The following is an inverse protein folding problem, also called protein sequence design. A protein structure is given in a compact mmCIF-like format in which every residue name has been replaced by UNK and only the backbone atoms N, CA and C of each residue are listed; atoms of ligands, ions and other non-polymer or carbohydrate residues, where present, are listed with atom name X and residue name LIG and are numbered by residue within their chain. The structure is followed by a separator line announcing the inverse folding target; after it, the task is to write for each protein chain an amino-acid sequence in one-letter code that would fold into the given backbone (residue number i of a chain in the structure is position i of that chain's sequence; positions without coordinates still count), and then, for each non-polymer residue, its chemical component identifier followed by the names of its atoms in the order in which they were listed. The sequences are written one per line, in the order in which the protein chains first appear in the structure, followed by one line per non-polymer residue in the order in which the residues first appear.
data_IF_160443262879
#
_entry.id   IF_160443262879
#
_cell.length_a   1.000
_cell.length_b   1.000
_cell.length_c   1.000
_cell.angle_alpha   90.00
_cell.angle_beta   90.00
_cell.angle_gamma   90.00
#
_symmetry.space_group_name_H-M   'P 1'
#
loop_
_entity.id
_entity.type
_entity.pdbx_description
1 polymer ?
#
# COMPACT_ATOMS: atom_id res chain seq x y z
N UNK A 1 39.16 33.52 49.95
CA UNK A 1 38.51 34.40 50.01
C UNK A 1 37.53 34.42 48.71
N UNK A 2 36.68 33.80 48.52
CA UNK A 2 35.77 33.61 47.25
C UNK A 2 35.34 35.38 46.64
N UNK A 3 35.12 36.06 45.98
CA UNK A 3 34.05 35.37 44.58
C UNK A 3 34.61 36.28 43.39
N UNK A 4 34.59 36.07 42.03
CA UNK A 4 33.28 36.04 41.68
C UNK A 4 33.11 35.36 39.79
N UNK A 5 32.30 34.51 39.54
CA UNK A 5 32.30 33.39 38.30
C UNK A 5 32.09 34.84 37.09
N UNK A 6 32.52 34.39 36.51
CA UNK A 6 32.02 35.41 35.26
C UNK A 6 31.92 34.76 33.68
N UNK A 7 30.79 35.19 33.08
CA UNK A 7 30.61 34.53 31.30
C UNK A 7 31.47 33.26 31.22
N UNK A 8 30.34 32.09 31.30
CA UNK A 8 30.25 30.74 30.53
C UNK A 8 28.82 30.86 30.13
N UNK A 9 28.10 31.59 28.98
CA UNK A 9 26.79 31.49 28.20
C UNK A 9 27.23 32.11 26.59
N UNK A 10 26.53 31.40 25.60
CA UNK A 10 26.51 31.22 24.23
C UNK A 10 27.58 30.69 23.79
N UNK A 11 27.02 29.40 24.08
CA UNK A 11 27.25 28.45 22.86
C UNK A 11 26.53 26.95 22.68
N UNK A 12 25.20 27.67 23.11
CA UNK A 12 24.08 26.80 22.54
C UNK A 12 23.32 27.26 21.34
N UNK A 13 23.13 27.10 20.41
CA UNK A 13 22.10 27.29 19.34
C UNK A 13 22.86 26.99 18.31
N UNK A 14 23.17 26.32 17.36
CA UNK A 14 22.55 25.39 16.12
C UNK A 14 21.87 23.73 15.89
N UNK A 15 21.90 23.57 16.59
CA UNK A 15 20.57 22.19 15.92
C UNK A 15 19.39 22.81 15.32
N UNK A 16 19.29 23.20 14.56
CA UNK A 16 18.10 23.26 13.35
C UNK A 16 18.41 21.94 12.44
N UNK A 17 17.11 21.37 13.91
CA UNK A 17 16.47 20.25 13.57
C UNK A 17 15.99 20.32 11.78
N UNK A 18 16.01 19.85 11.03
CA UNK A 18 15.85 19.52 9.73
C UNK A 18 14.28 19.27 10.31
N UNK A 19 13.72 20.02 10.08
CA UNK A 19 11.55 19.95 9.85
C UNK A 19 11.68 18.55 8.86
N UNK A 20 11.38 17.72 8.59
CA UNK A 20 11.32 16.91 7.38
C UNK A 20 9.51 17.37 7.36
N UNK A 21 9.33 18.34 6.42
CA UNK A 21 7.86 18.83 5.88
C UNK A 21 6.98 17.34 5.43
N UNK A 22 6.37 16.91 6.77
CA UNK A 22 5.23 15.79 6.03
C UNK A 22 4.93 16.11 4.65
N UNK A 23 5.77 15.31 3.76
CA UNK A 23 5.13 15.37 2.39
C UNK A 23 4.21 14.34 2.37
N UNK A 24 3.03 14.47 3.12
CA UNK A 24 1.58 13.71 3.11
C UNK A 24 0.56 14.09 2.72
N UNK A 25 0.35 13.78 1.51
CA UNK A 25 -0.83 14.64 0.72
C UNK A 25 -2.02 14.98 2.08
N UNK A 26 -2.64 15.85 1.41
CA UNK A 26 -3.88 16.79 2.48
C UNK A 26 -4.73 16.58 1.39
N UNK A 27 -6.06 16.40 2.10
CA UNK A 27 -7.54 16.79 1.61
C UNK A 27 -7.55 18.42 1.21
N UNK A 28 -7.93 18.70 0.20
CA UNK A 28 -8.45 20.16 -0.44
C UNK A 28 -9.93 20.10 -0.09
N UNK A 29 -9.71 21.40 1.16
CA UNK A 29 -11.40 21.69 1.53
C UNK A 29 -12.42 22.46 0.85
N UNK A 30 -12.95 21.99 0.89
CA UNK A 30 -14.22 22.47 -0.08
C UNK A 30 -14.76 21.96 -1.66
N UNK A 31 -13.66 20.91 -2.01
CA UNK A 31 -13.73 20.49 -3.04
C UNK A 31 -15.05 19.88 -3.16
N UNK A 32 -15.70 20.33 -4.45
CA UNK A 32 -17.01 20.09 -4.58
C UNK A 32 -16.97 18.39 -5.98
N UNK A 33 -17.00 17.43 -5.32
CA UNK A 33 -17.14 15.98 -5.79
C UNK A 33 -18.65 15.56 -6.22
N UNK A 34 -19.95 16.23 -6.12
CA UNK A 34 -21.23 15.30 -6.15
C UNK A 34 -21.39 15.28 -7.54
N UNK A 35 -20.96 15.73 -8.81
CA UNK A 35 -21.47 15.09 -10.00
C UNK A 35 -20.24 13.96 -10.18
N UNK A 36 -19.19 14.09 -10.14
CA UNK A 36 -18.05 13.21 -10.22
C UNK A 36 -18.33 12.02 -9.53
N UNK A 37 -18.77 11.87 -8.04
CA UNK A 37 -19.35 10.93 -7.47
C UNK A 37 -20.58 9.62 -8.29
N UNK A 38 -21.01 10.00 -9.36
CA UNK A 38 -22.11 9.89 -9.82
C UNK A 38 -21.47 9.08 -10.95
N UNK A 39 -20.53 9.57 -11.42
CA UNK A 39 -19.88 9.13 -12.50
C UNK A 39 -20.25 7.28 -12.75
N UNK A 40 -20.89 6.65 -13.33
CA UNK A 40 -21.03 5.12 -13.55
C UNK A 40 -19.76 4.38 -14.04
N UNK A 41 -19.21 3.85 -13.07
CA UNK A 41 -17.55 3.30 -13.44
C UNK A 41 -18.22 2.30 -13.26
N UNK A 42 -17.17 1.04 -14.37
CA UNK A 42 -16.78 -0.08 -14.35
C UNK A 42 -16.35 -0.94 -12.98
N UNK A 43 -15.88 -2.12 -13.09
CA UNK A 43 -15.77 -2.57 -11.74
C UNK A 43 -15.82 -4.11 -11.51
N UNK A 44 -14.98 -4.84 -11.74
CA UNK A 44 -15.16 -6.74 -11.84
C UNK A 44 -16.50 -6.92 -12.72
N UNK A 45 -16.51 -6.41 -14.15
CA UNK A 45 -17.65 -6.50 -14.98
C UNK A 45 -19.03 -5.75 -14.40
N UNK A 46 -19.17 -4.96 -13.11
CA UNK A 46 -20.05 -4.60 -12.59
C UNK A 46 -20.41 -2.77 -12.80
N UNK A 47 -21.45 -2.29 -13.08
CA UNK A 47 -21.38 -0.84 -13.09
C UNK A 47 -21.84 -0.05 -12.09
N UNK A 48 -20.99 0.48 -11.42
CA UNK A 48 -21.77 1.02 -10.01
C UNK A 48 -21.06 2.59 -9.64
N UNK A 49 -21.52 3.34 -9.16
CA UNK A 49 -21.30 4.49 -8.94
C UNK A 49 -19.22 4.85 -8.73
N UNK A 50 -18.90 6.05 -9.34
CA UNK A 50 -17.51 6.11 -8.90
C UNK A 50 -17.03 6.42 -7.40
N UNK A 51 -18.12 6.90 -6.49
CA UNK A 51 -17.85 7.12 -4.91
C UNK A 51 -17.82 5.58 -4.12
N UNK A 52 -18.89 4.46 -5.00
CA UNK A 52 -18.82 3.51 -3.97
C UNK A 52 -17.54 2.27 -4.84
N UNK A 53 -16.82 2.74 -6.05
CA UNK A 53 -15.80 2.28 -6.62
C UNK A 53 -14.58 2.80 -5.39
N UNK A 54 -14.40 4.12 -5.38
CA UNK A 54 -13.66 4.71 -4.42
C UNK A 54 -13.47 4.47 -3.40
N UNK A 55 -14.60 3.67 -2.34
CA UNK A 55 -15.00 2.93 -1.14
C UNK A 55 -14.30 1.75 -1.29
N UNK A 56 -14.48 0.62 -2.53
CA UNK A 56 -14.04 -0.37 -2.93
C UNK A 56 -12.30 -0.45 -2.89
N UNK A 57 -12.28 0.50 -3.64
CA UNK A 57 -10.76 0.58 -3.96
C UNK A 57 -9.73 0.46 -2.30
N UNK A 58 -9.85 2.18 -1.87
CA UNK A 58 -9.59 2.08 -0.59
C UNK A 58 -9.37 0.81 0.62
N UNK A 59 -10.86 -0.28 0.65
CA UNK A 59 -10.89 -1.20 0.94
C UNK A 59 -10.24 -2.10 0.93
N UNK A 60 -9.67 -2.23 -0.46
CA UNK A 60 -8.88 -3.39 -1.06
C UNK A 60 -7.34 -2.94 -0.59
N UNK A 61 -6.87 -1.83 -1.03
CA UNK A 61 -5.79 -1.26 -0.62
C UNK A 61 -5.25 -1.25 0.86
N UNK A 62 -6.20 -0.47 1.83
CA UNK A 62 -5.78 0.00 3.16
C UNK A 62 -6.40 -1.27 4.40
N UNK A 63 -7.59 -1.71 3.86
CA UNK A 63 -8.43 -2.78 4.61
C UNK A 63 -9.81 -1.76 5.16
N UNK A 64 -10.38 -0.10 4.70
CA UNK A 64 -11.04 0.56 5.22
C UNK A 64 -11.84 0.75 4.43
N UNK A 65 -13.08 1.25 4.38
CA UNK A 65 -13.83 2.13 3.35
C UNK A 65 -13.50 3.69 3.48
N UNK A 66 -12.54 3.94 4.03
CA UNK A 66 -12.12 5.35 4.33
C UNK A 66 -10.77 5.53 5.11
N UNK A 67 -9.64 6.73 4.56
CA UNK A 67 -7.87 6.83 4.95
C UNK A 67 -8.46 8.38 5.45
N UNK A 68 -7.36 8.59 6.81
CA UNK A 68 -7.43 9.59 7.08
C UNK A 68 -8.59 10.73 7.02
N UNK A 69 -9.03 11.97 6.73
CA UNK A 69 -9.76 12.82 6.67
C UNK A 69 -10.24 12.99 4.84
N UNK A 70 -9.58 12.02 4.16
CA UNK A 70 -9.87 11.78 3.07
C UNK A 70 -11.05 11.72 2.70
N UNK A 71 -11.89 13.01 1.75
CA UNK A 71 -13.08 11.98 0.75
C UNK A 71 -12.53 11.18 -0.28
N UNK A 72 -13.35 9.66 -0.13
CA UNK A 72 -12.68 8.59 -0.72
C UNK A 72 -12.69 9.19 -2.34
N UNK A 73 -13.47 9.34 -3.07
CA UNK A 73 -13.45 9.79 -4.20
C UNK A 73 -12.28 10.87 -4.64
N UNK A 74 -12.11 11.59 -3.31
CA UNK A 74 -10.93 12.65 -3.38
C UNK A 74 -9.84 12.07 -3.38
N UNK A 75 -9.73 10.84 -2.50
CA UNK A 75 -8.08 10.00 -2.13
C UNK A 75 -8.00 9.72 -3.71
N UNK A 76 -9.20 9.07 -4.07
CA UNK A 76 -8.86 8.20 -5.39
C UNK A 76 -8.48 9.21 -6.63
N UNK A 77 -8.62 10.16 -6.39
CA UNK A 77 -8.21 11.24 -7.68
C UNK A 77 -7.01 12.00 -7.23
N UNK A 78 -6.68 11.70 -6.13
CA UNK A 78 -5.35 12.45 -5.63
C UNK A 78 -4.59 11.34 -6.24
N UNK A 79 -4.69 9.88 -5.87
CA UNK A 79 -3.33 9.05 -6.09
C UNK A 79 -3.44 9.18 -7.61
N UNK A 80 -4.64 8.70 -8.13
CA UNK A 80 -4.41 9.24 -10.35
C UNK A 80 -3.35 10.15 -10.63
N UNK A 81 -3.93 11.37 -10.08
CA UNK A 81 -3.49 12.28 -10.21
C UNK A 81 -1.70 13.24 -9.87
N UNK A 82 -1.58 12.47 -9.05
CA UNK A 82 -0.02 12.64 -8.02
C UNK A 82 0.36 11.32 -7.64
N UNK A 83 0.49 10.38 -8.11
CA UNK A 83 0.94 8.96 -6.71
C UNK A 83 2.09 9.39 -6.46
N UNK A 84 2.81 9.85 -6.94
CA UNK A 84 4.38 10.47 -6.24
C UNK A 84 4.41 11.15 -5.01
N UNK A 85 2.91 11.62 -5.04
CA UNK A 85 2.49 12.56 -3.54
C UNK A 85 2.62 11.38 -2.07
N UNK A 86 1.80 9.77 -2.82
CA UNK A 86 1.85 9.00 -2.10
C UNK A 86 2.98 7.89 -1.81
N UNK A 87 3.76 8.01 -2.63
CA UNK A 87 4.86 7.05 -2.14
C UNK A 87 5.15 6.53 -1.45
N UNK A 88 5.82 7.65 -0.34
CA UNK A 88 6.35 7.20 1.06
C UNK A 88 5.32 6.95 2.42
N UNK A 89 3.95 7.32 1.80
CA UNK A 89 2.90 7.21 2.91
C UNK A 89 2.25 5.53 3.46
N UNK A 90 2.19 5.27 4.31
CA UNK A 90 2.09 3.19 4.60
C UNK A 90 0.66 3.58 4.73
N UNK A 91 0.51 3.09 3.47
CA UNK A 91 -1.38 3.25 3.80
C UNK A 91 -1.35 1.94 3.36
N UNK A 92 -0.51 1.05 2.13
CA UNK A 92 -1.40 -0.36 1.42
C UNK A 92 -1.11 -1.21 3.19
N UNK A 93 -1.92 -2.19 3.56
CA UNK A 93 -2.48 -2.85 4.08
C UNK A 93 -1.84 -4.25 3.55
N UNK A 94 -0.78 -5.01 4.91
CA UNK A 94 -0.64 -6.35 4.46
C UNK A 94 -0.72 -7.02 5.58
N UNK A 95 -2.06 -7.66 5.21
CA UNK A 95 -2.29 -8.55 6.84
C UNK A 95 -1.89 -9.95 6.88
N UNK A 96 -1.45 -10.69 6.03
CA UNK A 96 -1.45 -12.10 5.48
C UNK A 96 0.00 -11.88 6.82
N UNK A 97 0.29 -13.17 7.47
CA UNK A 97 1.31 -13.39 8.39
C UNK A 97 2.54 -14.07 7.29
N UNK A 98 2.08 -15.25 6.46
CA UNK A 98 2.33 -16.16 5.68
C UNK A 98 3.55 -14.61 4.91
N UNK A 99 2.44 -13.87 3.95
CA UNK A 99 3.01 -12.93 3.13
C UNK A 99 4.21 -12.17 3.74
N UNK A 100 3.65 -11.47 4.81
CA UNK A 100 4.89 -10.30 5.96
C UNK A 100 6.21 -11.71 6.11
N UNK A 101 5.99 -12.97 5.94
CA UNK A 101 7.47 -13.78 6.63
C UNK A 101 8.04 -13.61 4.77
N UNK A 102 7.44 -14.13 3.72
CA UNK A 102 7.88 -14.33 2.35
C UNK A 102 8.79 -13.37 2.14
N UNK A 103 8.20 -11.97 2.29
CA UNK A 103 8.68 -10.53 1.73
C UNK A 103 9.52 -10.30 2.68
N UNK A 104 10.01 -10.87 3.84
CA UNK A 104 10.85 -10.21 4.93
C UNK A 104 10.02 -9.01 5.74
N UNK A 105 9.39 -8.80 5.78
CA UNK A 105 8.47 -7.92 6.53
C UNK A 105 8.46 -7.34 7.47
N UNK A 106 8.37 -6.62 8.45
CA UNK A 106 8.33 -6.00 9.69
C UNK A 106 7.09 -6.66 9.80
N UNK A 107 7.01 -7.87 11.32
CA UNK A 107 5.79 -8.35 11.58
C UNK A 107 5.14 -7.68 12.28
N UNK A 108 5.62 -7.07 13.46
CA UNK A 108 5.10 -5.67 13.82
C UNK A 108 4.24 -4.96 13.22
N UNK A 109 4.23 -4.40 11.88
CA UNK A 109 3.61 -3.36 11.12
C UNK A 109 2.63 -3.87 9.81
N UNK A 110 1.39 -3.66 9.96
CA UNK A 110 0.92 -3.75 8.89
C UNK A 110 -0.03 -3.05 8.01
N UNK A 111 1.00 -1.84 8.12
CA UNK A 111 0.83 -0.58 6.66
C UNK A 111 1.82 -0.52 6.22
N UNK A 112 2.78 -0.70 4.77
CA UNK A 112 3.51 -0.08 4.27
C UNK A 112 3.43 0.57 2.86
N UNK A 113 4.72 1.47 2.83
CA UNK A 113 4.27 2.47 1.95
C UNK A 113 4.71 1.71 0.38
N UNK A 114 3.99 2.24 -0.59
CA UNK A 114 4.51 2.08 -2.23
C UNK A 114 6.26 2.13 -2.48
N UNK A 115 6.70 3.05 -1.72
CA UNK A 115 8.20 2.55 -2.00
C UNK A 115 8.71 1.53 -1.17
N UNK A 116 8.80 1.39 -0.54
CA UNK A 116 8.85 0.28 1.12
C UNK A 116 8.96 -0.96 -0.03
N UNK A 117 7.58 -1.29 -0.65
CA UNK A 117 7.25 -2.57 -1.29
C UNK A 117 7.82 -2.39 -2.93
N UNK A 118 7.89 -1.88 -3.75
CA UNK A 118 8.61 -1.05 -4.47
C UNK A 118 10.13 -1.68 -4.64
N UNK A 119 11.21 -1.41 -3.62
CA UNK A 119 12.16 -1.55 -3.19
C UNK A 119 12.42 -2.68 -2.41
N UNK A 120 11.26 -3.21 -2.55
CA UNK A 120 11.73 -5.12 -1.82
C UNK A 120 12.11 -5.73 -2.32
N UNK A 121 13.52 -6.18 -2.47
CA UNK A 121 14.23 -7.30 -3.00
C UNK A 121 13.14 -8.76 -3.09
N UNK A 122 12.96 -9.71 -2.35
CA UNK A 122 11.74 -10.70 -2.31
C UNK A 122 10.63 -10.43 -2.96
N UNK A 123 9.86 -9.39 -2.67
CA UNK A 123 9.05 -8.55 -3.61
C UNK A 123 9.11 -8.57 -5.16
N UNK A 124 10.28 -7.79 -5.46
CA UNK A 124 10.41 -8.28 -7.24
C UNK A 124 11.13 -9.27 -7.52
N UNK A 125 11.39 -10.12 -6.81
CA UNK A 125 11.91 -11.43 -7.39
C UNK A 125 10.70 -12.22 -7.60
N UNK A 126 9.37 -11.82 -6.38
CA UNK A 126 8.31 -13.19 -6.43
C UNK A 126 7.20 -12.20 -7.92
N UNK A 127 7.26 -10.71 -8.03
CA UNK A 127 6.69 -10.40 -9.08
C UNK A 127 7.21 -10.53 -10.43
N UNK A 128 8.55 -10.92 -10.69
CA UNK A 128 9.08 -11.06 -11.75
C UNK A 128 8.88 -12.80 -12.21
N UNK A 129 9.04 -13.86 -11.02
CA UNK A 129 8.47 -15.08 -11.16
C UNK A 129 7.60 -15.24 -12.20
N UNK A 130 6.35 -14.21 -11.20
CA UNK A 130 4.65 -14.45 -11.59
C UNK A 130 4.84 -14.11 -13.89
N UNK A 131 5.62 -12.51 -13.91
CA UNK A 131 5.57 -12.11 -15.29
C UNK A 131 6.40 -13.39 -16.19
N UNK A 132 7.32 -13.99 -15.86
CA UNK A 132 8.02 -15.07 -16.37
C UNK A 132 7.18 -15.85 -16.76
N UNK A 133 6.71 -16.74 -15.90
CA UNK A 133 5.72 -17.70 -15.45
C UNK A 133 4.55 -17.52 -16.41
N UNK A 134 3.98 -15.88 -16.37
CA UNK A 134 2.40 -15.77 -17.50
C UNK A 134 2.82 -15.66 -18.66
N UNK A 135 3.97 -15.53 -19.57
CA UNK A 135 4.24 -15.71 -20.68
C UNK A 135 3.97 -17.34 -21.19
N UNK A 136 3.92 -18.31 -20.28
CA UNK A 136 3.47 -19.81 -20.39
C UNK A 136 1.93 -20.16 -19.30
N UNK A 137 1.13 -18.96 -19.45
CA UNK A 137 0.33 -19.64 -18.25
C UNK A 137 -1.26 -19.26 -18.97
N UNK A 138 -1.03 -19.15 -20.32
CA UNK A 138 -2.65 -18.86 -21.18
C UNK A 138 -3.41 -20.48 -21.26
N UNK A 139 -2.64 -21.41 -21.12
CA UNK A 139 -3.25 -22.70 -20.92
C UNK A 139 -3.06 -23.01 -19.52
N UNK A 140 -3.98 -22.61 -18.45
CA UNK A 140 -3.49 -23.27 -17.36
C UNK A 140 -5.55 -22.96 -16.36
N UNK A 141 -6.31 -23.68 -17.32
CA UNK A 141 -7.97 -24.24 -17.32
C UNK A 141 -7.91 -24.63 -15.71
N UNK A 142 -8.70 -23.79 -14.43
CA UNK A 142 -9.34 -24.63 -13.31
C UNK A 142 -8.80 -25.76 -12.83
N UNK A 143 -7.61 -25.74 -11.82
CA UNK A 143 -7.77 -26.02 -10.72
C UNK A 143 -6.91 -25.36 -9.77
N UNK A 144 -7.07 -24.84 -8.91
CA UNK A 144 -7.09 -24.72 -7.40
C UNK A 144 -6.80 -25.49 -6.59
N UNK A 145 -5.38 -25.59 -6.12
CA UNK A 145 -5.53 -26.24 -4.73
C UNK A 145 -5.47 -27.85 -4.37
N UNK A 146 -4.85 -28.66 -4.60
CA UNK A 146 -4.50 -29.47 -4.17
C UNK A 146 -3.42 -30.52 -5.31
N UNK A 147 -2.56 -31.23 -4.75
CA UNK A 147 -1.39 -31.30 -3.16
C UNK A 147 0.04 -31.90 -3.07
N UNK A 148 0.54 -31.39 -2.82
CA UNK A 148 1.83 -31.95 -2.32
C UNK A 148 1.52 -33.18 -1.24
N UNK A 149 1.46 -34.49 -2.49
CA UNK A 149 1.33 -35.59 -0.99
C UNK A 149 1.92 -36.25 -2.65
N UNK A 150 2.93 -37.01 -3.40
CA UNK A 150 3.13 -38.31 -3.47
C UNK A 150 2.33 -39.73 -2.77
N UNK A 151 0.99 -39.85 -3.73
CA UNK A 151 0.64 -41.14 -3.45
C UNK A 151 0.30 -41.84 -4.72
N UNK A 152 0.74 -42.27 -5.00
CA UNK A 152 0.30 -43.06 -6.52
C UNK A 152 -0.62 -44.51 -6.38
N UNK A 153 -1.98 -44.18 -6.94
CA UNK A 153 -3.47 -44.96 -6.76
C UNK A 153 -2.87 -45.60 -7.76
N UNK A 154 -2.91 -46.69 -7.31
CA UNK A 154 -2.74 -47.93 -8.28
C UNK A 154 -4.56 -48.80 -8.73
N UNK A 155 -5.08 -47.83 -9.51
CA UNK A 155 -6.57 -48.18 -10.23
C UNK A 155 -6.67 -47.57 -11.58
N UNK A 156 -5.22 -47.84 -12.35
CA UNK A 156 -5.70 -47.53 -13.83
C UNK A 156 -5.14 -48.56 -14.50
N UNK A 157 -5.42 -49.81 -14.20
CA UNK A 157 -5.68 -51.34 -14.58
C UNK A 157 -6.86 -51.86 -14.09
N UNK A 158 -7.93 -51.77 -14.82
CA UNK A 158 -9.03 -52.83 -14.71
C UNK A 158 -9.54 -52.16 -16.52
#
# INVERSE_FOLDING_TARGET
MKILKLSLVLLSLWSGGVHAEDTSPQPIPGLALNDLRLIPTQSGGRVMPFDEFARETILSINGARSYKNFDPSEMILSLMVSPQAWAKDPFIRVSNPDVIKQLLLDPARKYFSPDELASNNAFLQYAQGLLSNGKDAEQVTDTGVNSVTGKRDARSEE
#
